data_IF_239088617522
#
_entry.id   IF_239088617522
#
_cell.length_a   1.000
_cell.length_b   1.000
_cell.length_c   1.000
_cell.angle_alpha   90.00
_cell.angle_beta   90.00
_cell.angle_gamma   90.00
#
_symmetry.space_group_name_H-M   'P 1'
#
loop_
_entity.id
_entity.type
_entity.pdbx_description
1 polymer ?
#
# COMPACT_ATOMS: atom_id res chain seq x y z
N UNK A 1 2.84 -9.68 -9.48
CA UNK A 1 3.25 -9.88 -8.21
C UNK A 1 4.82 -9.30 -8.78
N UNK A 2 5.12 -7.87 -8.34
CA UNK A 2 6.96 -7.22 -8.85
C UNK A 2 7.44 -6.48 -7.03
N UNK A 3 8.37 -6.18 -7.43
CA UNK A 3 8.67 -5.90 -5.97
C UNK A 3 9.25 -4.32 -6.01
N UNK A 4 8.66 -4.11 -4.78
CA UNK A 4 9.12 -2.32 -4.69
C UNK A 4 10.05 -1.74 -4.02
N UNK A 5 10.72 -2.69 -3.41
CA UNK A 5 11.65 -2.09 -2.21
C UNK A 5 12.65 -3.02 -1.98
N UNK A 6 13.62 -3.06 -2.44
CA UNK A 6 14.85 -4.08 -1.74
C UNK A 6 15.65 -2.94 -0.89
N UNK A 7 15.93 -3.72 0.16
CA UNK A 7 17.39 -3.25 0.66
C UNK A 7 18.30 -4.80 0.79
N UNK A 8 19.93 -4.19 0.65
CA UNK A 8 20.55 -5.27 0.28
C UNK A 8 21.98 -5.23 0.54
N UNK A 9 23.13 -5.75 1.03
CA UNK A 9 23.92 -5.76 2.30
C UNK A 9 24.73 -6.71 1.93
N UNK A 10 26.72 -6.48 1.67
CA UNK A 10 27.50 -6.87 1.78
C UNK A 10 29.14 -6.97 1.97
N UNK A 11 29.68 -7.68 2.34
CA UNK A 11 30.75 -7.64 3.00
C UNK A 11 31.89 -7.66 1.96
N UNK A 12 32.66 -7.17 1.93
CA UNK A 12 33.07 -7.01 0.35
C UNK A 12 35.16 -7.26 1.16
N UNK A 13 35.15 -7.06 2.28
CA UNK A 13 36.50 -7.55 2.94
C UNK A 13 37.39 -6.90 2.70
N UNK A 14 37.35 -5.52 2.04
CA UNK A 14 38.60 -4.72 1.90
C UNK A 14 37.89 -3.04 2.13
N UNK A 15 38.35 -2.30 2.53
CA UNK A 15 37.94 -0.64 2.63
C UNK A 15 37.20 -0.34 1.05
N UNK A 16 35.93 0.33 1.00
CA UNK A 16 35.32 0.71 0.66
C UNK A 16 35.44 2.19 0.03
N UNK A 17 35.70 3.07 -1.27
CA UNK A 17 35.51 4.30 -1.31
C UNK A 17 34.30 4.94 -0.83
N UNK A 18 34.56 6.23 0.38
CA UNK A 18 33.55 7.10 0.70
C UNK A 18 33.09 7.94 -0.13
N UNK A 19 31.44 8.46 -0.60
CA UNK A 19 30.67 8.90 -0.90
C UNK A 19 30.32 10.17 -1.05
N UNK A 20 30.72 10.20 0.43
CA UNK A 20 30.58 12.03 1.39
C UNK A 20 31.32 12.75 1.87
N UNK A 21 31.61 14.05 1.93
CA UNK A 21 32.28 14.70 2.00
C UNK A 21 32.53 14.71 3.75
N UNK A 22 31.61 14.10 4.58
CA UNK A 22 31.92 13.34 5.85
C UNK A 22 31.91 12.14 5.97
N UNK A 23 33.01 11.78 6.76
CA UNK A 23 33.13 10.61 7.55
C UNK A 23 33.37 10.43 9.17
N UNK A 24 33.30 10.02 9.78
CA UNK A 24 33.72 10.10 10.93
C UNK A 24 34.00 8.46 11.68
N UNK A 25 34.74 8.37 12.84
CA UNK A 25 35.32 7.10 13.62
C UNK A 25 34.36 6.49 14.73
N UNK A 26 34.21 5.88 15.44
CA UNK A 26 33.77 5.60 16.81
C UNK A 26 34.69 5.21 17.16
N UNK A 27 35.53 6.04 18.58
CA UNK A 27 36.50 5.72 19.59
C UNK A 27 35.93 5.23 20.41
N UNK A 28 36.40 3.77 21.07
CA UNK A 28 35.63 3.08 22.32
C UNK A 28 36.46 3.55 23.40
N UNK A 29 36.02 4.90 24.22
CA UNK A 29 36.87 5.64 24.96
C UNK A 29 37.69 4.51 26.25
N UNK A 30 37.13 3.76 26.44
CA UNK A 30 37.29 2.78 27.66
C UNK A 30 38.90 1.82 27.19
N UNK A 31 39.14 1.48 25.66
CA UNK A 31 39.91 0.63 25.34
C UNK A 31 40.75 0.93 24.35
N UNK A 32 40.39 2.70 23.80
CA UNK A 32 41.03 3.24 23.03
C UNK A 32 40.82 2.39 21.73
N UNK A 33 40.17 1.72 21.63
CA UNK A 33 39.93 1.10 19.82
C UNK A 33 38.72 1.87 19.13
N UNK A 34 39.41 2.05 17.88
CA UNK A 34 38.61 2.85 16.79
C UNK A 34 37.70 1.71 15.93
N UNK A 35 36.17 1.97 15.66
CA UNK A 35 35.71 1.62 14.68
C UNK A 35 35.87 1.60 13.46
N UNK A 36 36.14 0.76 12.46
CA UNK A 36 35.97 1.68 10.99
C UNK A 36 35.61 2.72 10.33
N UNK A 37 36.17 3.49 9.72
CA UNK A 37 35.59 4.30 9.03
C UNK A 37 34.44 4.86 8.75
N UNK A 38 32.99 5.08 8.82
CA UNK A 38 31.92 5.20 8.44
C UNK A 38 31.73 6.55 7.86
N UNK A 39 30.28 6.84 6.75
CA UNK A 39 30.10 7.78 6.18
C UNK A 39 28.36 7.89 6.86
N UNK A 40 28.17 9.11 6.82
CA UNK A 40 26.10 9.30 6.72
C UNK A 40 25.68 8.62 5.29
N UNK A 41 24.66 8.46 5.47
CA UNK A 41 23.65 7.59 4.15
C UNK A 41 23.90 8.70 3.44
N UNK A 42 24.69 7.99 2.18
CA UNK A 42 24.37 9.18 1.40
C UNK A 42 23.25 8.60 0.12
N UNK A 43 22.63 9.60 -0.15
CA UNK A 43 21.45 10.07 -0.69
C UNK A 43 20.85 10.24 -2.49
N UNK A 44 21.57 9.07 -3.15
CA UNK A 44 21.78 9.12 -4.63
C UNK A 44 20.06 9.46 -5.06
N UNK A 45 20.30 10.59 -5.64
CA UNK A 45 18.95 11.00 -6.27
C UNK A 45 18.71 10.40 -7.86
N UNK A 46 17.54 9.85 -8.70
CA UNK A 46 17.04 9.83 -9.97
C UNK A 46 16.78 11.18 -10.33
N UNK A 47 16.63 10.63 -11.79
CA UNK A 47 15.71 11.85 -12.32
C UNK A 47 14.35 12.03 -12.32
N UNK A 48 13.53 11.59 -11.33
CA UNK A 48 12.08 11.88 -11.24
C UNK A 48 11.41 11.60 -9.85
N UNK A 49 12.65 12.56 -8.65
CA UNK A 49 12.21 12.16 -7.12
C UNK A 49 12.67 10.73 -6.63
N UNK A 50 13.02 9.66 -7.34
CA UNK A 50 13.42 8.66 -7.08
C UNK A 50 14.53 8.68 -6.09
N UNK A 51 15.04 8.06 -5.20
CA UNK A 51 15.97 8.04 -4.36
C UNK A 51 16.66 6.92 -3.80
N UNK A 52 17.52 6.59 -3.53
CA UNK A 52 18.35 5.45 -3.27
C UNK A 52 19.17 5.50 -1.75
N UNK A 53 19.27 4.77 -1.04
CA UNK A 53 19.91 5.05 0.64
C UNK A 53 21.51 4.41 0.67
N UNK A 54 22.23 4.65 0.34
CA UNK A 54 23.51 3.55 0.05
C UNK A 54 24.66 4.09 1.56
N UNK A 55 24.90 3.49 2.47
CA UNK A 55 25.58 3.59 3.30
C UNK A 55 26.86 2.48 3.12
N UNK A 56 28.40 3.18 3.43
CA UNK A 56 29.51 2.53 3.32
C UNK A 56 29.86 2.31 4.64
N UNK A 57 30.04 1.27 5.38
CA UNK A 57 30.87 1.25 6.96
C UNK A 57 31.99 0.06 6.82
N UNK A 58 33.43 0.72 6.39
CA UNK A 58 35.00 -0.35 6.35
C UNK A 58 34.59 -0.75 5.15
N UNK A 59 34.18 -2.42 4.81
CA UNK A 59 34.17 -3.07 4.14
C UNK A 59 32.65 -3.36 3.83
N UNK A 60 31.60 -3.14 4.55
CA UNK A 60 30.05 -2.81 3.90
C UNK A 60 29.85 -1.97 3.37
N UNK A 61 29.06 -2.60 2.38
CA UNK A 61 28.27 -1.68 1.76
C UNK A 61 26.79 -2.38 1.97
N UNK A 62 25.76 -1.01 2.10
CA UNK A 62 24.30 -1.41 2.25
C UNK A 62 23.48 -0.45 1.56
N UNK A 63 22.49 -0.75 0.55
CA UNK A 63 21.81 0.04 -0.56
C UNK A 63 20.00 -0.47 -0.11
N UNK A 64 19.59 0.27 -0.26
CA UNK A 64 17.46 0.72 0.30
C UNK A 64 17.39 1.41 -0.76
N UNK A 65 16.19 1.16 -0.94
CA UNK A 65 15.16 2.06 -2.25
C UNK A 65 14.92 1.12 -2.96
N UNK A 66 13.67 2.07 -4.04
CA UNK A 66 12.84 1.29 -5.21
C UNK A 66 13.69 1.05 -6.09
N UNK A 67 13.80 -0.15 -7.04
CA UNK A 67 14.34 -0.77 -8.06
C UNK A 67 13.75 -0.20 -9.18
N UNK A 68 11.61 -0.46 -8.72
CA UNK A 68 10.71 -0.33 -9.81
C UNK A 68 10.66 0.85 -10.40
N UNK A 69 10.95 1.84 -9.06
CA UNK A 69 10.63 3.03 -9.69
C UNK A 69 12.30 3.92 -10.17
N UNK A 70 12.86 3.64 -10.19
CA UNK A 70 14.34 3.98 -10.35
C UNK A 70 14.07 4.74 -11.63
N UNK A 71 14.34 6.04 -11.78
CA UNK A 71 14.61 7.03 -13.00
C UNK A 71 12.98 7.01 -13.90
N UNK A 72 12.03 6.59 -12.80
CA UNK A 72 10.32 7.02 -12.87
C UNK A 72 9.61 7.75 -12.54
N UNK A 73 8.61 8.17 -12.66
CA UNK A 73 7.60 9.10 -11.65
C UNK A 73 6.93 8.48 -10.58
N UNK A 74 6.48 6.52 -10.97
CA UNK A 74 5.58 5.73 -10.49
C UNK A 74 6.57 4.85 -10.74
N UNK A 75 5.22 3.68 -10.11
CA UNK A 75 5.32 2.59 -10.24
C UNK A 75 4.36 1.48 -10.16
N UNK A 76 3.18 1.86 -10.83
CA UNK A 76 2.13 1.48 -11.24
C UNK A 76 2.49 -0.32 -11.28
N UNK A 77 3.51 -0.41 -12.60
CA UNK A 77 4.05 -1.46 -12.36
C UNK A 77 5.62 -2.00 -12.23
N UNK A 78 6.22 -2.76 -12.08
CA UNK A 78 7.40 -3.13 -11.66
C UNK A 78 8.33 -4.40 -12.19
N UNK A 79 9.58 -4.06 -11.33
CA UNK A 79 10.21 -5.47 -11.58
C UNK A 79 9.98 -6.66 -11.37
N UNK A 80 9.68 -8.02 -11.78
CA UNK A 80 9.51 -9.59 -11.55
C UNK A 80 10.33 -10.60 -10.91
N UNK A 81 11.74 -9.80 -10.77
CA UNK A 81 12.84 -11.01 -10.21
C UNK A 81 13.58 -10.33 -9.19
N UNK A 82 14.58 -10.66 -8.15
CA UNK A 82 15.02 -10.02 -7.42
C UNK A 82 16.41 -9.68 -8.32
N UNK A 83 17.02 -10.74 -8.81
CA UNK A 83 18.17 -10.83 -10.05
C UNK A 83 17.63 -9.01 -10.78
N UNK A 84 17.19 -8.86 -11.47
CA UNK A 84 16.36 -7.46 -12.29
C UNK A 84 16.79 -6.39 -11.35
N UNK A 85 16.08 -6.44 -9.80
CA UNK A 85 16.21 -5.50 -8.86
C UNK A 85 17.84 -5.53 -8.03
N UNK A 86 18.47 -6.57 -8.29
CA UNK A 86 19.78 -6.09 -7.96
C UNK A 86 20.81 -5.53 -9.20
N UNK A 87 20.52 -6.28 -10.54
CA UNK A 87 20.83 -5.29 -11.39
C UNK A 87 20.96 -3.96 -11.85
N UNK A 88 19.43 -3.08 -11.51
CA UNK A 88 19.61 -1.69 -11.15
C UNK A 88 20.13 -1.08 -10.00
N UNK A 89 20.61 -1.90 -9.12
CA UNK A 89 21.73 -1.32 -8.00
C UNK A 89 22.99 -1.60 -8.48
N UNK A 90 23.07 -3.12 -8.75
CA UNK A 90 24.98 -2.99 -9.81
C UNK A 90 24.99 -1.91 -10.73
N UNK A 91 24.40 -1.52 -11.03
CA UNK A 91 24.54 -0.07 -12.23
C UNK A 91 24.41 1.18 -11.66
N UNK A 92 23.73 1.48 -10.89
CA UNK A 92 24.06 2.93 -9.45
C UNK A 92 24.93 2.71 -9.24
N UNK A 93 25.70 1.45 -8.51
CA UNK A 93 26.91 1.97 -7.89
C UNK A 93 27.84 1.24 -9.02
N UNK A 94 27.97 0.66 -10.00
CA UNK A 94 29.04 1.22 -11.29
C UNK A 94 29.16 2.70 -11.33
N UNK A 95 27.96 3.68 -11.95
CA UNK A 95 27.60 4.82 -11.88
C UNK A 95 29.02 5.76 -10.77
N UNK A 96 28.83 5.10 -9.50
CA UNK A 96 29.28 6.29 -8.69
C UNK A 96 30.57 5.27 -8.06
N UNK A 97 31.16 4.48 -9.02
CA UNK A 97 32.51 3.60 -8.48
C UNK A 97 32.42 3.23 -7.24
N UNK A 98 31.54 2.48 -6.99
CA UNK A 98 31.08 1.46 -6.35
C UNK A 98 31.44 -0.24 -6.47
N UNK A 99 31.88 -0.63 -5.62
CA UNK A 99 31.66 -2.54 -6.82
C UNK A 99 30.33 -2.96 -6.64
N UNK A 100 29.96 -4.19 -7.54
CA UNK A 100 28.81 -4.53 -7.56
C UNK A 100 28.54 -5.78 -6.50
N UNK A 101 27.16 -5.46 -6.31
CA UNK A 101 26.99 -6.59 -5.14
C UNK A 101 26.85 -8.22 -6.29
N UNK A 102 27.39 -9.10 -5.31
CA UNK A 102 27.41 -10.48 -5.71
C UNK A 102 26.65 -11.46 -5.41
N UNK A 103 26.13 -12.68 -6.26
CA UNK A 103 25.54 -13.88 -5.86
C UNK A 103 26.59 -14.48 -4.75
N UNK A 104 25.74 -15.38 -3.55
CA UNK A 104 26.08 -15.97 -2.59
C UNK A 104 26.30 -17.36 -3.01
N UNK A 105 27.77 -18.03 -3.02
CA UNK A 105 28.18 -19.15 -3.24
C UNK A 105 28.51 -20.33 -2.23
N UNK A 106 28.82 -19.31 -0.81
CA UNK A 106 29.04 -20.44 0.03
C UNK A 106 28.27 -19.66 1.49
N UNK A 107 27.90 -20.32 2.33
CA UNK A 107 27.26 -19.79 3.66
C UNK A 107 28.43 -20.93 4.69
N UNK A 108 28.94 -20.19 5.79
CA UNK A 108 29.81 -20.27 7.12
C UNK A 108 29.11 -19.89 8.50
N UNK A 109 29.28 -20.74 9.38
CA UNK A 109 28.90 -20.75 10.92
C UNK A 109 30.30 -19.45 11.34
N UNK A 110 29.49 -18.20 11.55
CA UNK A 110 30.21 -17.20 12.31
C UNK A 110 30.65 -17.69 13.67
N UNK A 111 31.72 -17.58 13.90
CA UNK A 111 32.43 -17.69 15.11
C UNK A 111 31.87 -16.75 16.43
N UNK A 112 31.31 -17.27 17.18
CA UNK A 112 30.33 -16.88 18.39
C UNK A 112 31.09 -16.81 19.63
N UNK A 113 31.25 -16.08 20.33
CA UNK A 113 31.42 -16.53 21.87
C UNK A 113 30.66 -17.00 22.65
N UNK A 114 31.13 -17.75 23.93
CA UNK A 114 30.72 -18.88 24.37
C UNK A 114 29.29 -18.89 24.97
N UNK A 115 28.48 -17.97 24.98
CA UNK A 115 27.17 -17.19 25.40
C UNK A 115 26.23 -17.17 24.21
N UNK A 116 27.33 -16.51 22.87
CA UNK A 116 26.08 -16.48 21.59
C UNK A 116 25.57 -17.20 20.68
N UNK A 117 24.31 -17.31 19.92
CA UNK A 117 24.43 -17.86 19.06
C UNK A 117 25.10 -17.68 18.01
N UNK A 118 25.89 -18.51 17.35
CA UNK A 118 26.82 -18.91 16.08
C UNK A 118 25.63 -18.10 14.70
N UNK A 119 26.13 -17.05 14.30
CA UNK A 119 24.72 -16.71 13.54
C UNK A 119 25.86 -17.21 11.70
N UNK A 120 25.62 -16.61 10.64
CA UNK A 120 25.69 -17.00 9.69
C UNK A 120 26.58 -16.17 8.47
N UNK A 121 28.22 -16.31 8.38
CA UNK A 121 28.57 -15.33 7.25
C UNK A 121 28.83 -16.16 5.97
N UNK A 122 28.55 -15.24 5.07
CA UNK A 122 28.80 -15.71 3.30
C UNK A 122 29.71 -14.92 2.47
N UNK A 123 29.73 -15.22 0.98
CA UNK A 123 30.96 -14.43 0.46
C UNK A 123 30.01 -13.29 -0.75
N UNK A 124 28.66 -13.73 -0.69
CA UNK A 124 28.18 -12.69 -1.24
C UNK A 124 26.89 -11.67 -0.74
N UNK A 125 25.68 -10.98 -1.26
CA UNK A 125 25.15 -10.19 -0.81
C UNK A 125 23.99 -10.53 -0.16
N UNK A 126 23.39 -10.18 1.28
CA UNK A 126 22.47 -10.77 1.65
C UNK A 126 21.71 -9.28 1.66
N UNK A 127 20.30 -10.06 1.16
CA UNK A 127 18.90 -9.54 0.92
C UNK A 127 18.37 -9.12 2.68
N UNK A 128 18.05 -8.00 3.02
CA UNK A 128 17.97 -7.44 4.19
C UNK A 128 16.22 -6.96 4.56
N UNK A 129 15.38 -6.81 3.58
CA UNK A 129 14.31 -6.16 3.58
C UNK A 129 13.65 -6.68 1.48
N UNK A 130 12.36 -6.86 1.50
CA UNK A 130 11.67 -7.06 0.71
C UNK A 130 10.64 -6.26 0.51
N UNK A 131 10.05 -5.98 -0.58
CA UNK A 131 8.36 -5.55 -0.45
C UNK A 131 7.67 -5.84 -1.70
N UNK A 132 6.79 -7.08 -1.60
CA UNK A 132 6.26 -7.60 -2.47
C UNK A 132 4.74 -6.66 -2.68
N UNK A 133 4.68 -6.77 -4.48
CA UNK A 133 3.23 -5.74 -4.74
C UNK A 133 2.93 -6.38 -5.72
N UNK A 134 1.42 -6.23 -5.67
CA UNK A 134 0.37 -6.48 -6.77
C UNK A 134 -0.59 -5.66 -6.63
N UNK A 135 -1.29 -5.45 -7.71
CA UNK A 135 -2.30 -4.41 -8.54
C UNK A 135 -3.74 -5.35 -8.59
N UNK A 136 -5.04 -4.87 -8.03
CA UNK A 136 -6.06 -6.01 -8.22
C UNK A 136 -7.21 -4.68 -8.78
N UNK A 137 -7.75 -4.85 -9.76
CA UNK A 137 -8.69 -4.03 -10.46
C UNK A 137 -10.55 -4.59 -9.91
N UNK A 138 -11.04 -3.76 -8.91
CA UNK A 138 -12.47 -3.76 -8.66
C UNK A 138 -13.54 -2.78 -9.53
N UNK A 139 -13.30 -2.47 -10.13
CA UNK A 139 -14.24 -1.46 -10.66
C UNK A 139 -14.39 -0.25 -10.00
N UNK A 140 -13.98 1.04 -10.61
CA UNK A 140 -14.62 2.54 -10.67
C UNK A 140 -15.28 2.70 -9.22
N UNK A 141 -14.88 3.64 -8.54
CA UNK A 141 -15.73 3.81 -7.16
C UNK A 141 -15.95 2.54 -6.17
N UNK A 142 -15.11 1.66 -6.46
CA UNK A 142 -15.40 0.52 -5.46
C UNK A 142 -14.00 -0.18 -4.51
N UNK A 143 -13.18 0.68 -4.53
CA UNK A 143 -11.77 0.47 -3.69
C UNK A 143 -11.95 0.57 -2.24
N UNK A 144 -12.83 1.91 -1.77
CA UNK A 144 -12.79 2.27 -0.56
C UNK A 144 -13.75 0.97 0.02
N UNK A 145 -14.79 0.77 0.16
CA UNK A 145 -15.72 -0.42 -0.22
C UNK A 145 -15.12 -1.55 0.05
N UNK A 146 -14.25 -2.08 -0.95
CA UNK A 146 -13.55 -3.10 -1.12
C UNK A 146 -12.29 -3.23 0.00
N UNK A 147 -11.90 -1.96 0.10
CA UNK A 147 -10.87 -1.98 1.53
C UNK A 147 -11.63 -1.83 3.17
N UNK A 148 -12.44 -1.27 3.15
CA UNK A 148 -13.48 -1.61 4.23
C UNK A 148 -13.80 -3.02 4.49
N UNK A 149 -14.13 -3.67 3.10
CA UNK A 149 -14.24 -5.28 3.33
C UNK A 149 -13.19 -5.98 3.70
N UNK A 150 -11.82 -5.63 3.31
CA UNK A 150 -10.54 -6.76 3.83
C UNK A 150 -10.57 -6.01 5.25
N UNK A 151 -10.65 -5.38 5.68
CA UNK A 151 -10.67 -5.00 7.51
C UNK A 151 -11.61 -5.72 8.25
N UNK A 152 -12.30 -6.11 7.67
CA UNK A 152 -13.03 -7.18 8.38
C UNK A 152 -12.35 -8.67 8.61
N UNK A 153 -11.45 -9.24 8.09
CA UNK A 153 -10.70 -10.03 7.91
C UNK A 153 -9.28 -10.02 8.10
N UNK A 154 -9.04 -11.05 9.43
CA UNK A 154 -7.61 -11.56 10.25
C UNK A 154 -6.71 -11.64 8.60
N UNK A 155 -5.03 -11.51 8.94
CA UNK A 155 -4.29 -12.13 8.12
C UNK A 155 -3.36 -12.47 9.18
N UNK A 156 -3.11 -13.99 8.87
CA UNK A 156 -2.31 -14.66 9.61
C UNK A 156 -2.50 -14.64 11.11
N UNK A 157 -1.65 -13.85 12.23
CA UNK A 157 -1.77 -13.80 13.38
C UNK A 157 -1.97 -12.44 13.54
N UNK A 158 -2.13 -11.30 12.40
CA UNK A 158 -2.42 -10.17 12.57
C UNK A 158 -3.93 -9.61 12.13
N UNK A 159 -4.06 -9.01 13.00
CA UNK A 159 -5.65 -7.91 13.53
C UNK A 159 -5.59 -6.76 12.37
N UNK A 160 -6.38 -6.66 11.65
CA UNK A 160 -6.71 -5.43 10.58
C UNK A 160 -6.55 -4.17 11.22
N UNK A 161 -6.64 -3.18 10.52
CA UNK A 161 -6.51 -1.83 11.23
C UNK A 161 -7.20 -0.96 9.81
N UNK A 162 -8.12 -0.77 9.54
CA UNK A 162 -8.63 0.28 8.81
C UNK A 162 -8.07 1.71 9.22
N UNK A 163 -7.27 2.51 8.63
CA UNK A 163 -6.28 3.58 8.63
C UNK A 163 -8.64 5.06 8.78
N UNK A 164 -8.17 6.21 8.91
CA UNK A 164 -9.58 6.65 9.53
C UNK A 164 -9.87 7.82 8.35
N UNK A 165 -9.12 7.67 7.27
CA UNK A 165 -9.76 7.55 5.66
C UNK A 165 -10.18 6.92 5.23
N UNK A 166 -10.12 5.55 5.14
CA UNK A 166 -10.83 4.71 5.10
C UNK A 166 -9.90 4.09 3.51
N UNK A 167 -8.93 4.30 2.77
CA UNK A 167 -8.41 4.77 1.95
C UNK A 167 -7.14 3.47 2.06
N UNK A 168 -6.96 2.94 3.20
CA UNK A 168 -5.93 2.13 3.34
C UNK A 168 -6.24 1.20 4.82
N UNK A 169 -5.79 0.24 4.64
CA UNK A 169 -6.13 -1.17 5.55
C UNK A 169 -4.46 -1.64 6.03
N UNK A 170 -3.80 -1.75 7.26
CA UNK A 170 -2.69 -2.59 7.03
C UNK A 170 -3.34 -3.76 8.40
N UNK A 171 -2.52 -4.63 8.52
CA UNK A 171 -2.75 -5.43 9.23
C UNK A 171 -1.38 -6.01 10.33
N UNK A 172 -1.70 -5.59 12.03
CA UNK A 172 -0.46 -5.38 13.07
C UNK A 172 -1.27 -6.30 14.29
N UNK A 173 0.21 -6.93 14.84
CA UNK A 173 -0.01 -7.70 16.04
C UNK A 173 -1.03 -7.11 17.02
N UNK A 174 -1.85 -7.59 17.72
CA UNK A 174 -2.41 -7.13 19.18
C UNK A 174 -1.48 -5.94 19.88
N UNK A 175 -0.69 -5.68 19.73
CA UNK A 175 0.36 -4.70 20.49
C UNK A 175 0.59 -3.73 19.13
N UNK A 176 -0.12 -3.88 18.12
CA UNK A 176 0.23 -2.64 16.94
C UNK A 176 1.57 -2.58 16.54
N UNK A 177 2.23 -3.79 16.43
CA UNK A 177 3.75 -4.08 16.05
C UNK A 177 3.76 -5.41 14.38
N UNK A 178 4.68 -4.61 13.54
CA UNK A 178 5.12 -5.98 12.86
C UNK A 178 6.27 -6.18 12.53
N UNK A 179 6.64 -6.79 12.85
CA UNK A 179 8.31 -6.51 12.94
C UNK A 179 9.08 -8.06 12.09
N UNK A 180 7.87 -8.67 11.29
CA UNK A 180 8.22 -10.00 10.20
C UNK A 180 7.81 -9.59 9.31
N UNK A 181 6.47 -9.13 9.32
CA UNK A 181 5.79 -8.77 7.74
C UNK A 181 4.72 -7.96 8.01
N UNK A 182 4.78 -6.56 7.45
CA UNK A 182 4.12 -5.38 7.44
C UNK A 182 2.88 -5.18 6.25
N UNK A 183 1.70 -6.09 5.72
CA UNK A 183 0.68 -5.87 4.96
C UNK A 183 0.45 -5.13 5.36
N UNK A 184 -0.14 -4.20 3.47
CA UNK A 184 -0.91 -3.01 3.42
C UNK A 184 -1.65 -3.42 2.15
N UNK A 185 -2.89 -3.03 2.05
CA UNK A 185 -4.27 -2.80 0.96
C UNK A 185 -4.50 -1.31 0.91
N UNK A 186 -3.81 -0.17 -0.29
CA UNK A 186 -4.94 0.65 -0.43
C UNK A 186 -5.20 0.82 -1.71
N UNK A 187 -6.03 2.28 -1.64
CA UNK A 187 -6.20 2.68 -2.97
C UNK A 187 -5.21 3.46 -3.56
N UNK A 188 -4.57 3.29 -4.76
CA UNK A 188 -3.62 3.49 -5.39
C UNK A 188 -3.81 4.96 -6.06
N UNK A 189 -4.98 5.15 -6.75
CA UNK A 189 -5.36 6.38 -7.16
C UNK A 189 -5.34 7.77 -6.33
N UNK A 190 -5.63 7.14 -4.93
CA UNK A 190 -5.77 8.38 -3.75
C UNK A 190 -4.08 8.78 -3.42
N UNK A 191 -3.46 7.28 -3.20
CA UNK A 191 -1.86 7.36 -2.89
C UNK A 191 -0.78 8.24 -3.90
N UNK A 192 -1.43 8.45 -4.88
CA UNK A 192 -0.58 8.74 -6.41
C UNK A 192 -0.85 10.39 -6.34
N UNK A 193 -2.06 10.51 -6.02
CA UNK A 193 -2.53 11.80 -5.73
C UNK A 193 -2.00 13.05 -4.31
N UNK A 194 -1.67 11.99 -3.51
CA UNK A 194 -1.47 12.87 -2.00
C UNK A 194 0.01 13.12 -1.90
N UNK A 195 0.81 11.78 -2.70
CA UNK A 195 2.25 11.68 -2.09
C UNK A 195 3.24 12.12 -3.72
N UNK A 196 2.60 11.74 -4.93
CA UNK A 196 3.28 11.76 -6.22
C UNK A 196 3.04 13.03 -7.02
N UNK A 197 1.79 13.26 -6.74
CA UNK A 197 1.56 14.58 -7.95
C UNK A 197 1.77 15.76 -7.53
N UNK A 198 1.57 16.31 -6.04
CA UNK A 198 2.40 17.39 -5.24
C UNK A 198 3.83 17.74 -5.64
N UNK A 199 4.63 16.50 -5.16
CA UNK A 199 6.18 16.75 -5.58
C UNK A 199 6.34 16.64 -7.08
N UNK A 200 5.69 15.79 -7.76
CA UNK A 200 6.39 16.27 -9.30
C UNK A 200 5.86 17.37 -9.73
N UNK A 201 4.50 18.20 -9.68
CA UNK A 201 4.28 19.64 -9.82
C UNK A 201 5.29 20.58 -9.33
N UNK A 202 5.50 19.99 -8.03
CA UNK A 202 6.80 21.64 -7.51
C UNK A 202 8.24 21.27 -8.05
N UNK A 203 8.43 19.98 -9.20
CA UNK A 203 9.23 19.68 -9.64
C UNK A 203 9.61 20.22 -10.52
N UNK A 204 8.59 19.92 -11.90
CA UNK A 204 8.22 20.13 -13.48
C UNK A 204 7.65 20.66 -13.68
N UNK A 205 7.06 21.33 -12.84
CA UNK A 205 5.24 22.58 -13.23
C UNK A 205 4.16 21.47 -13.40
N UNK A 206 2.79 22.12 -13.49
CA UNK A 206 1.77 21.91 -14.06
C UNK A 206 1.79 21.52 -15.27
N UNK A 207 2.16 22.13 -15.83
CA UNK A 207 2.08 21.79 -17.76
C UNK A 207 2.99 21.14 -18.32
N UNK A 208 3.67 20.12 -17.41
CA UNK A 208 4.99 19.25 -17.93
C UNK A 208 4.41 17.93 -18.10
N UNK A 209 5.01 17.36 -19.24
CA UNK A 209 4.72 16.14 -19.83
C UNK A 209 4.63 15.17 -18.66
N UNK A 210 5.51 15.46 -17.80
CA UNK A 210 5.72 14.60 -16.59
C UNK A 210 4.29 14.44 -15.46
N UNK A 211 3.40 15.51 -15.20
CA UNK A 211 2.52 15.63 -14.45
C UNK A 211 1.64 15.53 -15.55
N UNK A 212 1.55 15.43 -16.93
CA UNK A 212 0.42 14.81 -17.56
C UNK A 212 0.11 13.39 -17.70
N UNK A 213 1.78 12.60 -17.64
CA UNK A 213 1.90 11.07 -17.66
C UNK A 213 1.09 10.91 -16.16
N UNK A 214 1.76 11.56 -15.52
CA UNK A 214 1.31 11.26 -13.89
C UNK A 214 0.03 11.03 -13.90
N UNK A 215 -0.99 12.21 -14.59
CA UNK A 215 -1.84 12.61 -14.14
C UNK A 215 -3.30 11.44 -15.23
N UNK A 216 -2.08 10.84 -16.16
CA UNK A 216 -2.89 9.88 -17.23
C UNK A 216 -3.04 8.42 -16.60
N UNK A 217 -1.88 8.05 -15.62
CA UNK A 217 -1.38 6.80 -14.09
C UNK A 217 -2.90 6.98 -13.27
N UNK A 218 -2.81 8.55 -12.83
CA UNK A 218 -4.07 8.66 -11.97
C UNK A 218 -5.49 7.99 -12.50
N UNK A 219 -6.05 8.64 -13.42
CA UNK A 219 -6.86 8.44 -14.34
C UNK A 219 -7.23 6.78 -14.78
N UNK A 220 -6.10 6.34 -14.69
CA UNK A 220 -6.09 4.92 -15.59
C UNK A 220 -6.67 3.95 -14.00
N UNK A 221 -5.73 4.41 -12.67
CA UNK A 221 -6.11 4.11 -11.66
C UNK A 221 -7.79 4.23 -10.82
N UNK A 222 -8.31 5.74 -11.24
CA UNK A 222 -9.53 5.64 -10.49
C UNK A 222 -10.67 4.62 -11.94
N UNK A 223 -10.12 4.79 -12.63
CA UNK A 223 -11.34 4.19 -14.07
C UNK A 223 -11.71 2.62 -13.96
N UNK A 224 -10.10 1.95 -13.04
CA UNK A 224 -10.39 0.89 -13.03
C UNK A 224 -10.25 0.25 -11.84
N UNK A 225 -10.18 1.35 -10.77
CA UNK A 225 -10.77 1.23 -8.94
C UNK A 225 -9.44 0.11 -8.79
N UNK A 226 -8.12 1.05 -9.22
CA UNK A 226 -7.19 0.27 -8.59
C UNK A 226 -6.62 0.11 -6.97
N UNK A 227 -6.66 -1.45 -6.62
CA UNK A 227 -5.93 -1.55 -5.20
C UNK A 227 -4.91 -2.07 -4.82
N UNK A 228 -3.83 -1.62 -4.52
CA UNK A 228 -2.85 -2.11 -4.37
C UNK A 228 -2.52 -2.68 -3.19
N UNK A 229 -2.08 -4.19 -3.39
CA UNK A 229 -1.68 -5.02 -2.10
C UNK A 229 -0.29 -5.22 -2.07
N UNK A 230 -0.17 -4.31 -0.73
CA UNK A 230 1.86 -4.47 -0.72
C UNK A 230 2.46 -5.31 0.69
N UNK A 231 3.37 -6.17 0.70
CA UNK A 231 3.67 -6.65 1.68
C UNK A 231 5.80 -6.55 2.26
N UNK A 232 5.47 -5.80 2.99
CA UNK A 232 6.92 -5.59 3.74
C UNK A 232 7.40 -6.74 4.38
N UNK A 233 8.50 -7.33 3.74
CA UNK A 233 9.19 -8.39 4.35
C UNK A 233 10.17 -8.21 4.71
N UNK A 234 10.31 -7.92 6.54
CA UNK A 234 11.56 -7.60 7.50
C UNK A 234 12.73 -8.30 7.51
N UNK A 235 13.76 -7.92 7.41
CA UNK A 235 15.11 -8.43 8.08
C UNK A 235 14.74 -10.06 9.06
N UNK A 236 14.04 -9.97 9.77
CA UNK A 236 13.90 -10.77 10.93
C UNK A 236 13.11 -12.15 9.89
N UNK A 237 12.01 -11.71 8.92
CA UNK A 237 11.32 -12.61 8.69
C UNK A 237 11.99 -12.89 7.40
N UNK A 238 12.80 -12.91 6.65
CA UNK A 238 14.59 -13.47 5.44
C UNK A 238 14.99 -14.23 6.79
N UNK A 239 15.29 -13.48 7.66
CA UNK A 239 16.67 -14.40 8.19
C UNK A 239 15.83 -15.87 9.07
N UNK A 240 14.38 -15.81 9.57
CA UNK A 240 13.90 -16.58 10.39
C UNK A 240 13.38 -18.21 9.34
N UNK A 241 13.49 -17.45 7.54
CA UNK A 241 12.99 -18.18 6.50
C UNK A 241 14.10 -18.68 5.78
N UNK A 242 15.02 -18.48 6.15
CA UNK A 242 16.83 -18.49 4.92
C UNK A 242 16.53 -17.93 4.29
N UNK A 243 15.47 -17.00 3.75
CA UNK A 243 15.70 -15.90 2.57
C UNK A 243 16.71 -15.22 2.21
N UNK A 244 17.80 -14.53 2.90
CA UNK A 244 18.90 -13.48 3.33
C UNK A 244 19.88 -13.62 2.15
N UNK A 245 20.17 -15.06 1.38
CA UNK A 245 21.55 -15.60 0.78
C UNK A 245 20.95 -15.53 -0.88
N UNK A 246 20.99 -14.29 -1.15
CA UNK A 246 20.77 -14.23 -2.69
C UNK A 246 21.42 -14.86 -3.76
N UNK A 247 21.07 -15.76 -4.70
CA UNK A 247 22.55 -16.77 -4.92
C UNK A 247 21.92 -18.13 -4.73
N UNK A 248 21.72 -18.30 -3.66
CA UNK A 248 21.59 -19.30 -2.77
C UNK A 248 19.52 -19.47 -2.16
N UNK A 249 19.23 -18.77 -1.91
CA UNK A 249 17.44 -18.79 -1.36
C UNK A 249 16.66 -18.98 -3.49
N UNK A 250 16.00 -19.51 -2.94
CA UNK A 250 15.15 -19.95 -3.91
C UNK A 250 13.57 -18.71 -3.38
N UNK A 251 13.58 -18.01 -4.23
CA UNK A 251 12.41 -16.73 -3.90
C UNK A 251 11.26 -17.40 -4.27
N UNK A 252 10.97 -18.85 -5.02
CA UNK A 252 9.76 -19.02 -5.45
C UNK A 252 8.33 -18.87 -4.27
N UNK A 253 8.92 -18.90 -3.02
CA UNK A 253 8.20 -19.20 -1.55
C UNK A 253 7.52 -17.57 -1.81
N UNK A 254 7.82 -16.62 -2.33
CA UNK A 254 7.47 -15.58 -1.98
C UNK A 254 5.94 -15.46 -2.80
N UNK A 255 6.31 -15.81 -4.14
CA UNK A 255 4.61 -16.01 -4.84
C UNK A 255 3.67 -16.48 -3.59
N UNK A 256 4.14 -17.95 -3.21
CA UNK A 256 3.10 -18.60 -2.36
C UNK A 256 2.54 -17.71 -1.53
N UNK A 257 3.76 -16.87 -0.93
CA UNK A 257 3.08 -16.06 0.36
C UNK A 257 2.28 -14.89 -0.09
N UNK A 258 2.35 -14.77 -1.51
CA UNK A 258 2.13 -13.38 -1.81
C UNK A 258 0.53 -13.19 -1.93
N UNK A 259 0.29 -14.53 -2.87
CA UNK A 259 -0.82 -15.21 -3.60
C UNK A 259 -1.67 -15.73 -2.44
N UNK A 260 -1.39 -15.87 -1.13
CA UNK A 260 -2.53 -16.48 -0.17
C UNK A 260 -2.80 -14.58 0.63
N UNK A 261 -2.21 -13.62 0.31
CA UNK A 261 -2.61 -12.25 0.88
C UNK A 261 -3.53 -11.72 -0.08
N UNK A 262 -3.26 -11.58 -1.36
CA UNK A 262 -4.11 -11.76 -2.28
C UNK A 262 -5.29 -12.35 -2.27
N UNK A 263 -5.09 -13.50 -2.05
CA UNK A 263 -6.73 -14.10 -2.03
C UNK A 263 -7.67 -13.88 -0.56
N UNK A 264 -7.29 -13.18 -0.02
CA UNK A 264 -8.20 -12.76 1.75
C UNK A 264 -9.62 -12.57 0.84
N UNK A 265 -9.66 -12.05 -0.27
CA UNK A 265 -10.83 -11.29 -0.90
C UNK A 265 -11.74 -12.73 -1.00
N UNK A 266 -11.20 -13.65 -1.80
CA UNK A 266 -12.08 -15.04 -1.70
C UNK A 266 -12.85 -15.89 -0.54
N UNK A 267 -12.43 -15.15 0.43
CA UNK A 267 -13.39 -14.99 1.92
C UNK A 267 -14.53 -14.28 1.97
N UNK A 268 -14.47 -13.41 1.35
CA UNK A 268 -15.89 -12.03 1.26
C UNK A 268 -16.71 -12.04 0.22
N UNK A 269 -18.01 -12.46 0.15
CA UNK A 269 -18.59 -11.85 -0.52
C UNK A 269 -18.64 -10.50 -0.43
N UNK A 270 -18.04 -9.96 -0.76
CA UNK A 270 -17.81 -8.31 -1.06
C UNK A 270 -19.12 -7.59 -1.64
N UNK A 271 -20.44 -6.89 -1.04
CA UNK A 271 -21.26 -6.14 -1.60
C UNK A 271 -20.99 -4.97 -1.76
N UNK A 272 -21.00 -4.24 -2.48
CA UNK A 272 -20.71 -2.53 -2.66
C UNK A 272 -22.03 -2.12 -2.49
N UNK A 273 -22.78 -1.24 -1.42
CA UNK A 273 -23.72 -0.95 -1.01
C UNK A 273 -23.78 0.43 -0.97
N UNK A 274 -24.67 1.11 -2.33
CA UNK A 274 -25.09 2.80 -2.44
C UNK A 274 -26.18 2.66 -0.99
N UNK A 275 -26.00 3.84 -0.50
CA UNK A 275 -27.25 4.44 0.60
C UNK A 275 -27.42 5.42 0.08
N UNK A 276 -29.02 5.74 0.21
CA UNK A 276 -29.76 6.69 0.27
C UNK A 276 -30.31 7.07 1.96
N UNK A 277 -29.86 8.19 1.71
CA UNK A 277 -30.99 8.76 2.91
C UNK A 277 -32.54 9.08 2.57
N UNK A 278 -33.30 9.00 3.83
CA UNK A 278 -34.75 8.92 3.51
C UNK A 278 -34.78 10.29 2.14
N UNK A 279 -34.68 10.76 2.33
CA UNK A 279 -34.63 12.71 1.36
C UNK A 279 -33.67 11.82 0.43
N UNK A 280 -33.17 11.20 0.20
CA UNK A 280 -32.78 11.24 -1.42
C UNK A 280 -33.36 9.90 -1.94
N UNK A 281 -33.65 8.80 -0.94
CA UNK A 281 -34.29 7.92 -1.77
C UNK A 281 -36.01 8.31 -2.67
N UNK A 282 -36.46 9.31 -1.09
CA UNK A 282 -37.99 10.04 -2.05
C UNK A 282 -37.78 10.73 -3.39
N UNK A 283 -36.22 11.43 -3.71
CA UNK A 283 -36.21 11.59 -4.91
C UNK A 283 -35.84 11.15 -5.83
N UNK A 284 -35.21 9.68 -5.38
CA UNK A 284 -34.64 8.52 -6.49
C UNK A 284 -36.16 8.17 -7.18
N UNK A 285 -37.29 7.72 -6.22
CA UNK A 285 -38.00 7.01 -6.50
C UNK A 285 -39.32 7.82 -7.32
N UNK A 286 -39.09 9.40 -7.44
CA UNK A 286 -39.90 10.37 -7.81
C UNK A 286 -41.07 10.34 -6.87
N UNK A 287 -40.84 10.07 -5.68
CA UNK A 287 -42.02 10.20 -4.85
C UNK A 287 -42.06 12.18 -4.59
N UNK A 288 -41.64 12.41 -5.16
CA UNK A 288 -41.17 14.17 -4.66
C UNK A 288 -40.25 14.54 -5.98
N UNK A 289 -39.92 16.39 -6.31
CA UNK A 289 -39.98 16.10 -7.86
C UNK A 289 -38.54 17.36 -7.13
N UNK A 290 -38.08 17.54 -5.92
CA UNK A 290 -37.32 18.62 -4.96
C UNK A 290 -36.71 18.44 -3.93
N UNK A 291 -35.75 18.68 -3.48
CA UNK A 291 -34.92 18.56 -2.19
C UNK A 291 -35.77 19.40 -1.30
N UNK A 292 -36.27 20.24 -1.21
CA UNK A 292 -37.06 20.98 -0.34
C UNK A 292 -38.01 20.08 0.68
N UNK A 293 -38.70 19.52 -0.62
CA UNK A 293 -40.21 18.68 -0.37
C UNK A 293 -39.67 17.39 0.35
N UNK A 294 -38.82 17.14 -0.58
CA UNK A 294 -37.80 15.53 0.12
C UNK A 294 -37.05 15.64 1.90
N UNK A 295 -36.65 17.01 1.84
CA UNK A 295 -36.36 17.06 3.16
C UNK A 295 -37.46 17.38 4.35
N UNK A 296 -38.15 17.56 3.79
CA UNK A 296 -39.34 18.22 5.01
C UNK A 296 -40.19 16.89 4.98
N UNK A 297 -40.42 15.87 4.25
CA UNK A 297 -40.72 14.59 3.93
C UNK A 297 -40.19 13.70 5.48
N UNK A 298 -38.77 13.54 4.96
CA UNK A 298 -37.85 13.06 5.93
C UNK A 298 -37.81 13.32 7.28
N UNK A 299 -38.17 14.65 7.72
CA UNK A 299 -38.02 15.36 8.97
C UNK A 299 -39.38 14.82 9.80
N UNK A 300 -40.68 14.63 8.89
CA UNK A 300 -41.34 13.92 9.48
C UNK A 300 -41.52 12.62 9.76
N UNK A 301 -40.37 11.09 9.40
CA UNK A 301 -40.14 10.26 9.65
C UNK A 301 -39.15 10.30 10.60
N UNK A 302 -38.05 11.26 10.29
CA UNK A 302 -36.97 11.47 11.67
C UNK A 302 -37.57 11.76 13.21
N UNK A 303 -38.67 12.78 12.81
CA UNK A 303 -39.65 12.89 14.52
C UNK A 303 -40.32 11.91 14.54
N UNK A 304 -41.16 10.97 13.98
CA UNK A 304 -41.64 9.70 14.23
C UNK A 304 -40.85 8.48 14.76
N UNK A 305 -39.42 8.60 14.02
CA UNK A 305 -38.57 7.92 14.31
C UNK A 305 -38.36 8.10 16.38
N UNK A 306 -38.26 9.65 16.39
CA UNK A 306 -37.81 9.54 17.72
C UNK A 306 -38.91 10.02 18.49
N UNK A 307 -39.97 9.36 18.60
CA UNK A 307 -41.41 8.68 18.91
C UNK A 307 -42.60 9.59 19.15
N UNK A 308 -42.46 10.84 18.37
CA UNK A 308 -43.18 12.07 18.12
C UNK A 308 -44.63 11.68 17.71
N UNK A 309 -45.62 12.26 17.82
CA UNK A 309 -46.78 12.13 17.85
C UNK A 309 -47.37 12.60 16.45
N UNK A 310 -47.94 12.43 15.67
CA UNK A 310 -48.62 13.61 14.45
C UNK A 310 -50.30 13.47 14.73
N UNK A 311 -51.27 14.84 14.50
CA UNK A 311 -52.39 14.91 14.15
C UNK A 311 -52.69 14.49 13.02
N UNK A 312 -53.51 13.32 12.72
CA UNK A 312 -53.71 12.74 11.16
C UNK A 312 -54.92 13.53 10.40
N UNK A 313 -55.54 14.43 11.45
CA UNK A 313 -56.60 15.16 10.77
C UNK A 313 -55.87 16.08 9.90
N UNK A 314 -54.75 16.93 10.20
CA UNK A 314 -54.22 17.75 9.35
C UNK A 314 -53.72 17.13 7.62
N UNK A 315 -54.25 17.91 7.19
CA UNK A 315 -53.86 17.24 5.60
C UNK A 315 -52.51 17.36 5.20
N UNK A 316 -51.15 18.72 5.71
CA UNK A 316 -50.12 18.36 5.88
C UNK A 316 -49.68 17.13 6.04
N UNK A 317 -49.95 16.59 7.28
CA UNK A 317 -49.72 15.34 7.82
C UNK A 317 -50.09 13.88 6.87
N UNK A 318 -51.35 13.97 6.42
CA UNK A 318 -51.97 13.24 5.29
C UNK A 318 -51.15 13.11 3.99
N UNK A 319 -50.60 13.95 3.60
CA UNK A 319 -49.85 14.16 2.74
C UNK A 319 -48.48 13.76 2.32
N UNK A 320 -47.57 14.04 3.78
CA UNK A 320 -46.08 13.31 4.21
C UNK A 320 -46.24 12.16 4.57
N UNK A 321 -47.57 11.14 5.31
CA UNK A 321 -47.62 10.13 4.95
C UNK A 321 -47.61 9.57 3.99
N UNK A 322 -48.30 9.78 3.26
CA UNK A 322 -48.58 9.45 1.73
C UNK A 322 -47.76 9.02 0.94
N UNK A 323 -46.59 10.06 0.95
CA UNK A 323 -45.32 9.92 0.14
C UNK A 323 -44.49 8.97 1.07
N UNK A 324 -44.10 8.98 2.87
CA UNK A 324 -43.42 8.16 3.06
C UNK A 324 -44.08 6.91 2.92
N UNK A 325 -44.92 6.77 3.19
CA UNK A 325 -45.63 5.19 2.49
C UNK A 325 -45.21 4.63 1.53
N UNK A 326 -44.50 5.36 0.38
CA UNK A 326 -44.30 4.80 -0.92
C UNK A 326 -43.11 4.41 -0.94
N UNK A 327 -41.91 4.50 0.20
CA UNK A 327 -40.93 3.93 0.44
C UNK A 327 -41.27 3.60 1.70
N UNK A 328 -42.16 2.98 2.20
CA UNK A 328 -42.08 1.68 3.03
C UNK A 328 -42.36 2.30 4.76
N UNK A 329 -42.57 3.55 4.35
CA UNK A 329 -42.53 4.55 6.03
C UNK A 329 -44.10 4.45 6.46
N UNK A 330 -44.55 3.72 7.40
CA UNK A 330 -45.99 4.43 7.79
C UNK A 330 -45.78 5.46 9.62
N UNK A 331 -45.69 6.47 9.29
CA UNK A 331 -45.51 7.07 10.58
C UNK A 331 -47.17 6.79 11.58
N UNK A 332 -48.26 6.51 11.25
CA UNK A 332 -48.81 6.28 11.80
C UNK A 332 -48.71 4.99 12.76
N UNK A 333 -47.94 4.26 12.26
CA UNK A 333 -47.58 2.96 13.49
C UNK A 333 -46.76 3.64 14.09
N UNK A 334 -46.72 2.35 15.48
CA UNK A 334 -45.73 2.56 16.49
C UNK A 334 -44.17 2.24 15.90
N UNK A 335 -42.94 3.33 15.96
CA UNK A 335 -41.94 3.15 15.39
C UNK A 335 -41.39 2.24 16.33
N UNK A 336 -40.93 0.96 15.36
CA UNK A 336 -39.63 0.30 16.08
C UNK A 336 -38.18 0.17 15.67
N UNK A 337 -37.63 1.23 16.49
CA UNK A 337 -36.42 1.32 16.56
C UNK A 337 -35.41 0.37 16.56
N UNK A 338 -35.95 -1.02 16.33
CA UNK A 338 -35.19 -2.15 15.98
C UNK A 338 -34.85 -2.74 15.69
N UNK A 339 -35.88 -2.15 14.37
CA UNK A 339 -36.12 -2.28 12.77
C UNK A 339 -36.21 -1.66 11.86
N UNK A 340 -35.89 -0.43 12.53
CA UNK A 340 -36.43 0.95 11.59
C UNK A 340 -34.73 1.51 11.17
N UNK A 341 -34.56 1.02 9.83
CA UNK A 341 -33.34 2.17 9.35
C UNK A 341 -33.50 3.43 8.79
N UNK A 342 -32.76 4.33 9.33
CA UNK A 342 -33.46 5.79 8.05
C UNK A 342 -32.48 6.01 6.30
N UNK A 343 -31.67 4.67 6.51
CA UNK A 343 -30.84 4.54 5.51
C UNK A 343 -31.30 3.57 4.77
N UNK A 344 -31.42 3.77 3.28
CA UNK A 344 -32.10 2.35 2.56
C UNK A 344 -30.86 2.32 1.66
N UNK A 345 -31.01 0.70 1.03
CA UNK A 345 -29.97 0.62 -0.03
C UNK A 345 -30.58 0.40 -1.08
N UNK A 346 -29.59 1.36 -2.14
CA UNK A 346 -30.16 2.13 -3.44
C UNK A 346 -29.68 0.48 -4.02
N UNK A 347 -28.78 0.38 -4.00
CA UNK A 347 -27.92 -0.68 -4.56
C UNK A 347 -27.14 -1.98 -4.30
N UNK A 348 -27.16 -2.59 -4.52
CA UNK A 348 -25.93 -3.86 -3.97
C UNK A 348 -25.78 -4.69 -4.90
N UNK A 349 -24.72 -4.46 -5.30
CA UNK A 349 -23.39 -4.37 -6.48
C UNK A 349 -22.31 -5.60 -5.68
N UNK A 350 -21.81 -7.06 -6.26
CA UNK A 350 -20.80 -7.30 -6.56
C UNK A 350 -19.84 -6.96 -6.72
N UNK A 351 -18.84 -6.91 -5.77
CA UNK A 351 -17.39 -6.05 -6.25
C UNK A 351 -16.65 -7.47 -6.85
N UNK A 352 -16.66 -7.56 -8.66
CA UNK A 352 -15.90 -8.08 -8.84
C UNK A 352 -14.40 -8.00 -9.18
N UNK A 353 -13.46 -8.56 -8.89
CA UNK A 353 -12.22 -8.67 -8.14
C UNK A 353 -11.02 -9.30 -9.48
N UNK A 354 -10.36 -8.48 -10.25
CA UNK A 354 -9.61 -9.37 -11.61
C UNK A 354 -8.05 -8.31 -11.31
N UNK A 355 -7.52 -9.40 -11.96
CA UNK A 355 -6.24 -8.57 -12.21
C UNK A 355 -6.15 -7.12 -13.00
N UNK A 356 -5.16 -6.63 -13.01
CA UNK A 356 -4.84 -5.27 -13.67
C UNK A 356 -4.00 -5.40 -14.92
N UNK A 357 -4.46 -4.97 -15.92
CA UNK A 357 -3.31 -5.12 -17.13
C UNK A 357 -2.42 -4.33 -17.28
N UNK A 358 -1.90 -4.25 -17.93
CA UNK A 358 -0.62 -2.58 -18.07
C UNK A 358 -1.34 -2.35 -19.60
N UNK A 359 -1.28 -1.30 -19.66
CA UNK A 359 -1.65 -0.59 -20.80
C UNK A 359 -0.69 -0.28 -21.83
N UNK A 360 -1.43 -0.37 -22.99
CA UNK A 360 -0.35 -0.36 -23.75
C UNK A 360 0.75 1.47 -23.76
N UNK A 361 0.00 2.53 -23.49
CA UNK A 361 0.68 4.07 -23.16
C UNK A 361 2.48 3.90 -21.81
N UNK A 362 1.70 2.49 -21.02
CA UNK A 362 2.38 2.33 -19.87
C UNK A 362 4.01 2.19 -20.06
N UNK A 363 4.89 3.74 -19.20
CA UNK A 363 6.18 3.18 -19.67
C UNK A 363 6.84 2.13 -18.97
N UNK A 364 7.10 0.49 -19.42
CA UNK A 364 7.84 -0.05 -18.14
C UNK A 364 9.32 0.30 -17.43
N UNK A 365 9.54 -0.12 -16.98
CA UNK A 365 11.23 -0.17 -15.88
C UNK A 365 11.95 -0.95 -16.93
N UNK A 366 13.30 0.32 -17.57
CA UNK A 366 14.00 -0.79 -18.06
C UNK A 366 15.17 -1.04 -17.17
N UNK A 367 15.65 -2.19 -17.16
CA UNK A 367 16.61 -2.51 -16.31
C UNK A 367 18.01 -2.96 -17.21
N UNK A 368 17.66 -3.67 -18.53
CA UNK A 368 18.37 -4.23 -19.19
C UNK A 368 19.25 -3.27 -19.81
N UNK A 369 20.76 -2.91 -19.56
CA UNK A 369 21.68 -1.92 -20.31
C UNK A 369 22.06 -2.58 -21.13
N UNK A 370 22.26 -2.16 -22.13
CA UNK A 370 23.27 -3.17 -23.35
C UNK A 370 24.70 -2.52 -22.77
N UNK A 371 25.42 -3.04 -22.56
CA UNK A 371 26.79 -2.21 -22.15
C UNK A 371 27.52 -1.90 -23.56
#
# INVERSE_FOLDING_TARGET
>A
MFYDWLTIEQDFGYPLPILSDVAYLRIHVDTGESSDLCQPVFQHKGSFCDQVSISVRGSVLKMSGNPSRWNRLENLFGIHTIDACVQVYNTILSELGLPAFTKCTKIWPRQAKENERAGLVTDGACIREIHLTSNRRVGKANEDDYIAGLSTLPYRNSMPRLHSNGKSVDWLSKKGNATLIYPTVYNKAHELKLHALSKIENRFGKDSDEVRYLQRVIEFCEENGIVRFEQKLKSRFLQKHGLLFWGLTDYSILITLHDTFISLDKSLMVTSMDFDTISEHLISQGVVDNTRSANTTAMYAIQWMHGHSFNFDKKQVQTHRARLRKIGIDIAQRCNISKFSPIFVRNRREVVVSDCPIPEWYRKPNFLRVA
#
